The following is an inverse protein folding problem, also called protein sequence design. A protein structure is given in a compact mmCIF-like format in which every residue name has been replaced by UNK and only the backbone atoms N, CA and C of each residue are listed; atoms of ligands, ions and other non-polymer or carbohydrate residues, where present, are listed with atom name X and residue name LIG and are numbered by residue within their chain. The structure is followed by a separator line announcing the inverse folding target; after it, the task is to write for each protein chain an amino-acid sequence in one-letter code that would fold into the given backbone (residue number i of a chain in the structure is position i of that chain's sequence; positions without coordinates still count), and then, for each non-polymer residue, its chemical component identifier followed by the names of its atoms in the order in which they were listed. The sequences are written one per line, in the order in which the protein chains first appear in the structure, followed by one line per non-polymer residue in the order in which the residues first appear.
data_IF_022592931377
#
_entry.id   IF_022592931377
#
_cell.length_a   1.000
_cell.length_b   1.000
_cell.length_c   1.000
_cell.angle_alpha   90.00
_cell.angle_beta   90.00
_cell.angle_gamma   90.00
#
_symmetry.space_group_name_H-M   'P 1'
#
loop_
_entity.id
_entity.type
_entity.pdbx_description
1 polymer ?
#
# COMPACT_ATOMS: atom_id res chain seq x y z
N UNK A 1 29.41 -3.15 -19.04
CA UNK A 1 28.50 -1.69 -18.63
C UNK A 1 27.22 -2.03 -17.73
N UNK A 2 27.16 -2.00 -16.52
CA UNK A 2 26.68 -2.42 -15.50
C UNK A 2 24.86 -1.71 -16.09
N UNK A 3 23.74 -2.63 -17.15
CA UNK A 3 22.81 -1.55 -17.35
C UNK A 3 22.05 -1.24 -16.57
N UNK A 4 21.46 0.31 -16.54
CA UNK A 4 21.32 1.00 -15.31
C UNK A 4 19.52 0.63 -15.16
N UNK A 5 19.38 0.22 -13.78
CA UNK A 5 18.10 0.05 -13.85
C UNK A 5 16.68 0.87 -14.29
N UNK A 6 15.53 0.36 -15.22
CA UNK A 6 14.70 0.64 -15.55
C UNK A 6 13.87 1.32 -14.60
N UNK A 7 13.04 3.23 -14.88
CA UNK A 7 12.06 3.59 -14.31
C UNK A 7 11.06 2.74 -13.87
N UNK A 8 10.64 1.87 -14.66
CA UNK A 8 8.88 1.75 -14.80
C UNK A 8 9.73 0.07 -13.77
N UNK A 9 10.36 -0.68 -13.69
CA UNK A 9 10.95 -1.72 -13.14
C UNK A 9 10.65 -0.90 -11.32
N UNK A 10 11.35 0.24 -11.26
CA UNK A 10 11.23 0.85 -9.45
C UNK A 10 10.13 1.37 -9.70
N UNK A 11 8.81 2.20 -10.58
CA UNK A 11 7.58 2.09 -10.47
C UNK A 11 7.12 1.19 -9.89
N UNK A 12 7.32 -0.22 -10.72
CA UNK A 12 6.45 -1.15 -10.35
C UNK A 12 6.44 -2.45 -8.83
N UNK A 13 7.55 -1.81 -8.59
CA UNK A 13 7.97 -2.42 -7.05
C UNK A 13 7.38 -1.59 -6.03
N UNK A 14 7.51 -0.20 -6.10
CA UNK A 14 6.66 0.96 -5.43
C UNK A 14 4.98 0.68 -5.14
N UNK A 15 4.22 0.56 -6.55
CA UNK A 15 2.81 0.71 -6.63
C UNK A 15 2.66 -1.49 -6.01
N UNK A 16 3.53 -2.02 -6.27
CA UNK A 16 3.31 -2.88 -5.37
C UNK A 16 3.77 -3.48 -4.09
N UNK A 17 4.08 -1.90 -3.27
CA UNK A 17 3.95 -2.11 -1.94
C UNK A 17 3.38 -1.23 -1.55
N UNK A 18 2.45 -0.20 -2.27
CA UNK A 18 1.23 0.11 -1.59
C UNK A 18 0.00 -1.00 -1.64
N UNK A 19 0.12 -1.11 -3.22
CA UNK A 19 -0.73 -2.61 -3.64
C UNK A 19 -1.22 -3.61 -2.43
N UNK A 20 -1.99 -3.35 -1.04
CA UNK A 20 -1.77 -4.58 -0.60
C UNK A 20 -3.12 -4.34 0.26
N UNK A 21 -3.36 -4.79 1.75
CA UNK A 21 -4.57 -5.15 2.55
C UNK A 21 -4.91 -3.47 2.67
N UNK A 22 -4.16 -2.72 2.12
CA UNK A 22 -5.10 -1.22 2.44
C UNK A 22 -5.94 -0.90 1.17
N UNK A 23 -5.53 -1.25 0.30
CA UNK A 23 -6.83 -0.76 -0.53
C UNK A 23 -8.35 -1.66 -0.82
N UNK A 24 -8.30 -2.82 -0.06
CA UNK A 24 -8.90 -3.64 0.22
C UNK A 24 -10.18 -2.81 1.33
N UNK A 25 -9.56 -1.64 2.60
CA UNK A 25 -10.03 -1.19 3.13
C UNK A 25 -10.84 0.47 2.83
N UNK A 26 -10.12 0.83 1.92
CA UNK A 26 -10.40 2.03 0.81
C UNK A 26 -12.00 2.12 0.98
N UNK A 27 -12.90 1.18 0.07
CA UNK A 27 -14.07 1.31 0.18
C UNK A 27 -14.69 1.60 1.16
N UNK A 28 -14.87 0.18 1.95
CA UNK A 28 -15.54 0.58 3.56
C UNK A 28 -14.88 1.74 3.82
N UNK A 29 -13.87 2.07 4.07
CA UNK A 29 -13.67 3.80 5.21
C UNK A 29 -13.91 4.87 4.31
N UNK A 30 -14.16 5.03 2.93
CA UNK A 30 -14.52 5.73 1.70
C UNK A 30 -15.96 6.00 2.12
N UNK A 31 -17.24 4.82 2.34
CA UNK A 31 -17.90 5.01 2.40
C UNK A 31 -19.22 5.67 2.50
N UNK A 32 -18.71 6.73 3.91
CA UNK A 32 -19.23 7.83 4.60
C UNK A 32 -19.05 9.35 3.20
N UNK A 33 -18.11 9.21 2.50
CA UNK A 33 -17.69 9.89 1.71
C UNK A 33 -18.09 9.73 0.01
N UNK A 34 -18.40 8.77 0.18
CA UNK A 34 -18.69 8.44 -1.61
C UNK A 34 -17.95 8.67 -2.89
N UNK A 35 -17.94 8.73 -3.44
CA UNK A 35 -16.72 8.36 -5.07
C UNK A 35 -16.23 9.53 -5.07
N UNK A 36 -16.99 10.56 -4.91
CA UNK A 36 -16.32 11.91 -5.63
C UNK A 36 -15.09 12.33 -4.10
N UNK A 37 -15.53 12.26 -2.85
CA UNK A 37 -14.66 13.05 -2.18
C UNK A 37 -13.56 11.69 -1.67
N UNK A 38 -14.25 10.51 -1.61
CA UNK A 38 -13.25 9.62 -1.80
C UNK A 38 -12.13 9.60 -2.48
N UNK A 39 -12.49 10.01 -4.33
CA UNK A 39 -11.25 9.64 -4.83
C UNK A 39 -10.19 11.36 -4.81
N UNK A 40 -11.18 12.47 -4.15
CA UNK A 40 -10.27 13.76 -3.53
C UNK A 40 -9.42 13.63 -2.68
N UNK A 41 -9.82 12.60 -1.57
CA UNK A 41 -9.14 12.26 -0.62
C UNK A 41 -8.10 11.54 -0.31
N UNK A 42 -8.00 10.31 -1.69
CA UNK A 42 -7.05 9.08 -2.07
C UNK A 42 -5.70 9.93 -2.75
N UNK A 43 -6.42 11.46 -3.87
CA UNK A 43 -5.53 12.48 -4.54
C UNK A 43 -4.68 13.08 -3.54
N UNK A 44 -5.36 13.53 -3.08
CA UNK A 44 -4.40 14.31 -1.70
C UNK A 44 -3.77 13.34 -0.55
N UNK A 45 -4.10 12.25 -1.16
CA UNK A 45 -2.89 11.53 0.29
C UNK A 45 -1.81 10.92 -0.33
N UNK A 46 -2.10 10.62 -2.26
CA UNK A 46 -0.92 10.22 -2.58
C UNK A 46 0.14 11.46 -2.84
N UNK A 47 -0.55 12.66 -3.02
CA UNK A 47 0.48 13.46 -2.62
C UNK A 47 1.41 14.06 -1.64
N UNK A 48 0.80 13.99 -1.07
CA UNK A 48 0.94 14.34 0.56
C UNK A 48 2.69 13.08 0.69
N UNK A 49 2.21 11.99 0.50
CA UNK A 49 3.01 10.77 0.46
C UNK A 49 3.80 10.86 -0.29
N UNK A 50 3.91 11.31 -1.46
CA UNK A 50 4.96 11.44 -2.23
C UNK A 50 5.96 12.34 -2.30
N UNK A 51 5.65 13.72 -1.47
CA UNK A 51 6.55 14.80 -1.02
C UNK A 51 7.16 14.17 -0.44
N UNK A 52 6.37 13.47 0.67
CA UNK A 52 6.73 13.02 1.95
C UNK A 52 8.32 11.73 1.76
N UNK A 53 7.98 10.74 0.86
CA UNK A 53 9.00 10.20 0.12
C UNK A 53 10.05 10.83 -0.25
N UNK A 54 9.69 12.15 -0.87
CA UNK A 54 10.77 12.50 -2.30
C UNK A 54 11.69 14.07 -0.84
N UNK A 55 10.89 14.39 0.39
CA UNK A 55 12.27 15.19 0.94
C UNK A 55 12.61 13.75 2.29
N UNK A 56 12.27 12.84 2.62
CA UNK A 56 13.16 11.46 2.74
C UNK A 56 14.27 10.83 2.30
N UNK A 57 13.90 11.39 1.00
CA UNK A 57 15.18 11.21 -0.31
C UNK A 57 16.05 11.85 -0.29
N UNK A 58 15.94 13.25 0.16
CA UNK A 58 16.63 14.36 0.25
C UNK A 58 17.68 14.35 1.69
N UNK A 59 16.93 13.87 2.17
CA UNK A 59 17.64 13.48 3.84
C UNK A 59 18.29 12.48 4.01
N UNK A 60 18.44 11.61 3.03
CA UNK A 60 19.79 10.45 3.04
C UNK A 60 20.27 11.11 1.74
N UNK A 61 20.82 11.76 1.11
CA UNK A 61 21.62 12.35 -0.02
C UNK A 61 22.82 12.28 0.62
N UNK A 62 22.74 13.46 2.01
CA UNK A 62 24.13 13.57 3.18
C UNK A 62 24.53 12.45 3.52
N UNK A 63 23.90 11.36 3.64
CA UNK A 63 24.64 10.10 4.15
C UNK A 63 25.14 9.00 2.62
N UNK A 64 25.82 7.70 2.92
CA UNK A 64 26.14 6.64 1.96
C UNK A 64 25.28 6.24 1.90
N UNK A 65 25.12 5.05 0.30
CA UNK A 65 23.77 4.62 -0.19
C UNK A 65 22.92 3.30 0.67
N UNK A 66 24.14 2.85 1.59
CA UNK A 66 23.54 1.50 2.30
C UNK A 66 23.06 2.13 3.62
N UNK A 67 23.16 3.18 4.23
CA UNK A 67 22.77 3.94 5.80
C UNK A 67 21.47 3.38 5.55
N UNK A 68 21.21 2.80 7.09
CA UNK A 68 19.91 2.77 7.52
C UNK A 68 18.74 3.44 8.02
N UNK A 69 17.40 3.59 7.65
CA UNK A 69 16.73 4.82 7.97
C UNK A 69 16.81 5.42 9.95
N UNK A 70 17.24 4.29 10.60
CA UNK A 70 17.29 4.27 11.80
C UNK A 70 18.68 4.94 12.18
N UNK A 71 19.93 4.81 11.51
CA UNK A 71 20.83 5.61 11.93
C UNK A 71 20.65 7.33 11.05
N UNK A 72 19.75 7.42 10.08
CA UNK A 72 19.67 8.97 9.64
C UNK A 72 18.55 9.55 10.67
N UNK A 73 17.96 8.75 11.13
CA UNK A 73 16.64 8.94 12.17
C UNK A 73 17.52 9.74 13.79
N UNK A 74 18.34 8.61 14.09
CA UNK A 74 19.16 9.21 14.94
C UNK A 74 20.10 10.19 15.07
N UNK A 75 20.97 10.26 13.86
CA UNK A 75 21.70 11.47 13.68
C UNK A 75 20.97 12.89 14.05
N UNK A 76 20.15 13.05 12.75
CA UNK A 76 18.83 14.22 12.52
C UNK A 76 18.06 14.90 13.88
N UNK A 77 17.59 13.69 14.32
CA UNK A 77 16.63 14.17 15.10
C UNK A 77 17.01 13.85 16.51
N UNK A 78 18.07 13.06 17.10
CA UNK A 78 18.90 12.36 18.27
C UNK A 78 17.93 11.24 18.57
N UNK A 79 19.02 10.79 19.94
CA UNK A 79 18.56 9.66 20.51
C UNK A 79 16.78 9.41 21.17
N UNK A 80 16.56 10.19 21.77
CA UNK A 80 15.54 10.10 22.44
C UNK A 80 13.97 10.14 21.25
N UNK A 81 13.58 10.86 19.86
CA UNK A 81 13.27 11.03 19.02
C UNK A 81 13.32 9.71 18.38
N UNK A 82 14.61 9.49 18.15
CA UNK A 82 14.44 8.01 17.21
C UNK A 82 13.98 6.63 17.68
N UNK A 83 14.00 6.74 19.26
CA UNK A 83 13.54 5.77 20.11
C UNK A 83 12.05 5.56 20.16
N UNK A 84 11.52 7.24 20.16
CA UNK A 84 9.76 7.02 19.52
C UNK A 84 9.12 6.67 18.33
N UNK A 85 10.16 6.80 17.45
CA UNK A 85 10.52 6.41 15.71
C UNK A 85 10.13 5.03 15.95
N UNK A 86 11.13 4.63 16.26
CA UNK A 86 11.60 3.18 15.79
C UNK A 86 10.30 2.51 17.21
N UNK A 87 9.67 2.78 18.11
CA UNK A 87 8.54 2.17 18.77
C UNK A 87 7.26 2.27 17.64
N UNK A 88 7.22 3.73 16.81
CA UNK A 88 6.10 3.88 15.77
C UNK A 88 6.22 2.64 14.86
N UNK A 89 7.19 2.69 14.10
CA UNK A 89 7.50 1.61 13.07
C UNK A 89 7.32 0.48 13.48
N UNK A 90 7.67 0.16 14.68
CA UNK A 90 7.44 -1.69 15.02
C UNK A 90 5.72 -1.68 15.22
N UNK A 91 5.22 -0.45 16.09
CA UNK A 91 3.45 -0.80 16.30
C UNK A 91 2.73 -1.02 14.88
N UNK A 92 3.57 0.06 13.73
CA UNK A 92 2.34 0.10 12.34
C UNK A 92 2.55 -1.31 12.04
N UNK A 93 3.96 -1.89 11.88
CA UNK A 93 4.19 -3.21 11.29
C UNK A 93 3.78 -4.47 12.19
N UNK A 94 3.42 -4.41 13.21
CA UNK A 94 2.95 -5.23 13.98
C UNK A 94 1.52 -4.90 13.91
N UNK A 95 0.60 -4.23 13.98
CA UNK A 95 -0.52 -3.89 13.31
C UNK A 95 -0.93 -4.44 12.02
N UNK A 96 -0.08 -4.10 10.89
CA UNK A 96 -0.51 -4.53 9.74
C UNK A 96 -0.16 -5.91 9.25
N UNK A 97 1.05 -6.42 10.07
CA UNK A 97 1.06 -8.28 10.06
C UNK A 97 -0.37 -8.53 10.60
N UNK A 98 -0.74 -8.35 11.67
CA UNK A 98 -2.13 -8.72 12.35
C UNK A 98 -3.35 -8.48 11.22
N UNK A 99 -3.34 -7.30 11.31
CA UNK A 99 -4.02 -7.56 9.83
C UNK A 99 -4.16 -8.13 8.90
N UNK A 100 -3.37 -8.62 8.31
CA UNK A 100 -2.71 -9.55 7.33
C UNK A 100 -3.19 -10.63 7.69
N UNK A 101 -2.56 -11.56 8.73
CA UNK A 101 -3.28 -12.53 9.70
C UNK A 101 -4.82 -12.70 9.54
N UNK A 102 -5.67 -12.04 10.01
CA UNK A 102 -6.95 -11.87 10.14
C UNK A 102 -7.96 -11.87 9.22
N UNK A 103 -7.24 -11.33 7.66
CA UNK A 103 -7.87 -11.18 6.76
C UNK A 103 -7.61 -12.38 6.27
N UNK A 104 -6.57 -13.08 6.22
CA UNK A 104 -6.44 -14.16 5.53
C UNK A 104 -7.05 -15.44 5.83
N UNK A 105 -7.53 -15.33 7.69
CA UNK A 105 -8.08 -16.12 8.69
C UNK A 105 -9.20 -16.04 8.01
N UNK A 106 -10.04 -15.04 7.74
CA UNK A 106 -11.72 -14.73 7.65
C UNK A 106 -11.52 -15.11 5.93
N UNK A 107 -10.70 -14.96 4.72
CA UNK A 107 -11.21 -15.12 3.77
C UNK A 107 -10.96 -16.90 3.75
N UNK A 108 -10.25 -17.25 4.53
CA UNK A 108 -9.75 -18.82 4.56
C UNK A 108 -11.06 -20.03 5.08
N UNK A 109 -11.96 -19.38 6.04
CA UNK A 109 -13.01 -19.39 7.08
C UNK A 109 -14.36 -19.53 5.71
N UNK A 110 -13.87 -18.53 5.13
CA UNK A 110 -14.97 -18.45 3.87
C UNK A 110 -14.77 -19.48 2.64
N UNK A 111 -13.51 -19.65 2.38
CA UNK A 111 -13.46 -20.48 1.19
C UNK A 111 -13.29 -21.80 1.61
N UNK A 112 -12.86 -22.30 2.45
CA UNK A 112 -12.65 -23.68 2.99
C UNK A 112 -13.34 -24.16 4.42
N UNK A 113 -14.43 -22.97 5.18
CA UNK A 113 -14.83 -23.34 5.98
C UNK A 113 -14.18 -23.50 7.27
N UNK A 114 -13.42 -23.53 7.32
CA UNK A 114 -12.15 -24.04 8.79
C UNK A 114 -12.70 -22.78 9.49
N UNK A 115 -12.37 -22.88 10.82
CA UNK A 115 -12.95 -21.41 11.91
C UNK A 115 -11.33 -20.66 11.43
N UNK A 116 -11.86 -19.38 11.40
CA UNK A 116 -10.81 -18.56 11.02
C UNK A 116 -9.62 -18.18 11.82
N UNK A 117 -10.09 -18.77 13.18
CA UNK A 117 -8.94 -18.28 14.46
C UNK A 117 -7.85 -19.88 14.15
N UNK A 118 -7.86 -20.81 13.95
CA UNK A 118 -7.57 -22.32 13.17
C UNK A 118 -6.99 -21.52 11.61
N UNK A 119 -7.59 -21.05 11.08
CA UNK A 119 -7.13 -20.89 9.28
C UNK A 119 -6.06 -19.75 9.38
N UNK A 120 -6.09 -18.90 10.18
CA UNK A 120 -4.90 -17.52 10.73
C UNK A 120 -3.78 -18.20 11.13
N UNK A 121 -3.81 -19.30 12.17
CA UNK A 121 -2.79 -19.97 12.74
C UNK A 121 -2.08 -20.92 11.73
N UNK A 122 -2.90 -21.72 10.89
CA UNK A 122 -2.43 -22.30 9.56
C UNK A 122 -1.52 -21.49 8.72
N UNK A 123 -2.29 -20.43 8.55
CA UNK A 123 -1.39 -18.92 7.64
C UNK A 123 -0.53 -18.76 8.26
N UNK A 124 -0.24 -18.53 9.30
CA UNK A 124 1.13 -18.02 9.97
C UNK A 124 2.06 -19.52 9.93
N UNK A 125 1.40 -20.27 10.23
CA UNK A 125 2.59 -21.42 10.31
C UNK A 125 3.19 -21.65 9.03
N UNK A 126 2.20 -21.89 8.09
CA UNK A 126 2.84 -22.31 6.36
C UNK A 126 3.97 -21.20 5.62
N UNK A 127 3.59 -19.99 6.16
CA UNK A 127 4.22 -18.96 5.36
C UNK A 127 5.42 -18.46 6.54
N UNK A 128 5.32 -19.00 7.90
CA UNK A 128 7.07 -18.49 8.56
C UNK A 128 7.52 -20.38 8.13
N UNK A 129 7.35 -21.16 7.65
CA UNK A 129 8.05 -22.30 7.24
C UNK A 129 8.96 -22.02 5.93
N UNK A 130 8.39 -20.91 5.10
CA UNK A 130 9.13 -20.34 4.37
C UNK A 130 10.02 -18.87 4.05
N UNK A 131 9.74 -18.37 5.14
CA UNK A 131 10.85 -17.25 5.81
C UNK A 131 11.40 -18.08 6.28
N UNK A 132 11.36 -19.07 7.18
CA UNK A 132 12.56 -19.89 8.11
C UNK A 132 13.67 -20.57 6.80
N UNK A 133 12.77 -21.04 5.84
CA UNK A 133 13.62 -21.81 4.59
C UNK A 133 14.65 -21.58 4.37
N UNK A 134 14.39 -19.96 3.15
CA UNK A 134 15.46 -18.97 3.03
C UNK A 134 14.59 -18.08 2.32
N UNK A 135 15.29 -16.76 2.75
CA UNK A 135 15.12 -15.32 1.82
C UNK A 135 14.60 -15.64 -0.06
N UNK A 136 15.45 -16.74 -1.19
CA UNK A 136 14.85 -17.13 -1.88
C UNK A 136 13.84 -17.94 -2.11
N UNK A 137 13.25 -18.66 -1.19
CA UNK A 137 11.87 -19.14 -1.45
C UNK A 137 10.45 -17.93 -0.95
N UNK A 138 10.53 -17.26 0.02
CA UNK A 138 9.68 -16.06 0.03
C UNK A 138 9.94 -14.96 -1.13
N UNK A 139 11.20 -15.16 -1.91
CA UNK A 139 11.06 -14.27 -3.05
C UNK A 139 10.47 -14.96 -4.66
N UNK A 140 10.49 -16.22 -4.41
CA UNK A 140 9.88 -16.69 -5.56
C UNK A 140 8.07 -16.98 -5.15
N UNK A 141 8.15 -17.16 -3.90
CA UNK A 141 6.72 -17.33 -3.52
C UNK A 141 5.74 -16.11 -3.58
N UNK A 142 6.65 -15.14 -3.30
CA UNK A 142 6.13 -13.38 -3.07
C UNK A 142 5.85 -13.19 -5.32
N UNK A 143 6.50 -13.47 -6.23
CA UNK A 143 6.43 -13.12 -7.58
C UNK A 143 4.70 -13.97 -7.92
N UNK A 144 4.87 -14.99 -7.64
CA UNK A 144 4.03 -16.40 -7.50
C UNK A 144 2.76 -15.42 -7.13
N UNK A 145 2.23 -15.60 -6.05
CA UNK A 145 1.39 -14.45 -5.17
C UNK A 145 1.18 -12.90 -5.78
N UNK A 146 2.05 -12.11 -6.51
CA UNK A 146 1.66 -10.94 -7.05
C UNK A 146 1.23 -11.37 -8.53
N UNK A 147 1.57 -12.23 -9.23
CA UNK A 147 0.81 -12.71 -10.48
C UNK A 147 -0.21 -13.10 -10.33
N UNK A 148 -0.61 -13.89 -8.99
CA UNK A 148 -2.32 -14.40 -9.05
C UNK A 148 -3.11 -12.84 -8.59
N UNK A 149 -2.55 -11.99 -7.21
CA UNK A 149 -2.92 -10.92 -6.87
C UNK A 149 -3.48 -10.08 -8.27
N UNK A 150 -2.47 -9.75 -9.27
CA UNK A 150 -3.01 -9.24 -10.66
C UNK A 150 -4.28 -9.21 -11.61
N UNK A 151 -3.67 -10.85 -11.44
CA UNK A 151 -5.20 -11.45 -12.04
C UNK A 151 -6.44 -11.61 -11.31
N UNK A 152 -6.91 -11.75 -10.05
CA UNK A 152 -7.47 -11.53 -9.70
C UNK A 152 -8.45 -10.68 -9.32
N UNK A 153 -7.64 -8.77 -9.29
CA UNK A 153 -7.90 -7.65 -9.40
C UNK A 153 -8.34 -7.51 -10.68
N UNK A 154 -7.84 -7.70 -12.26
CA UNK A 154 -8.21 -7.87 -13.35
C UNK A 154 -9.70 -8.33 -13.07
N UNK A 155 -9.89 -9.79 -12.96
CA UNK A 155 -10.84 -10.02 -12.87
C UNK A 155 -12.00 -9.63 -12.20
N UNK A 156 -11.99 -9.13 -11.08
CA UNK A 156 -12.58 -8.67 -10.12
C UNK A 156 -13.38 -7.22 -10.87
N UNK A 157 -12.42 -6.69 -10.99
CA UNK A 157 -12.66 -4.90 -11.23
C UNK A 157 -13.29 -4.96 -12.91
N UNK A 158 -12.78 -6.36 -13.83
CA UNK A 158 -13.50 -6.00 -15.01
C UNK A 158 -15.01 -6.62 -14.73
N UNK A 159 -15.53 -7.36 -14.03
CA UNK A 159 -16.91 -7.90 -13.65
C UNK A 159 -17.98 -7.60 -13.33
N UNK A 160 -17.45 -6.32 -12.09
CA UNK A 160 -17.85 -5.20 -11.46
C UNK A 160 -17.95 -3.96 -12.33
N UNK A 161 -16.88 -3.29 -13.13
CA UNK A 161 -16.99 -2.44 -14.23
C UNK A 161 -18.16 -2.57 -15.09
N UNK A 162 -18.28 -4.08 -15.89
CA UNK A 162 -19.37 -4.29 -16.48
C UNK A 162 -21.23 -3.54 -16.12
N UNK A 163 -21.01 -3.29 -15.15
CA UNK A 163 -22.49 -3.13 -14.20
C UNK A 163 -22.40 -1.77 -13.25
N UNK A 164 -21.62 -1.12 -13.99
CA UNK A 164 -21.73 0.31 -13.04
C UNK A 164 -22.44 1.51 -13.70
N UNK A 165 -23.64 1.79 -12.67
CA UNK A 165 -24.45 2.65 -12.98
C UNK A 165 -24.24 3.97 -12.20
N UNK A 166 -23.88 4.71 -13.32
CA UNK A 166 -23.34 6.13 -12.98
C UNK A 166 -24.71 7.13 -11.67
N UNK A 167 -25.62 6.48 -12.07
CA UNK A 167 -26.89 6.90 -11.01
C UNK A 167 -26.64 6.97 -9.45
N UNK A 168 -25.83 5.84 -9.21
CA UNK A 168 -25.41 5.02 -7.71
C UNK A 168 -24.01 5.34 -7.85
N UNK A 169 -23.33 5.68 -8.74
CA UNK A 169 -22.14 6.21 -8.56
C UNK A 169 -21.40 7.60 -7.78
N UNK A 170 -22.77 8.45 -8.57
CA UNK A 170 -22.87 9.93 -8.13
C UNK A 170 -23.73 9.88 -7.34
N UNK A 171 -24.37 9.13 -6.76
CA UNK A 171 -25.34 9.15 -5.56
C UNK A 171 -26.52 10.48 -5.64
N UNK A 172 -26.90 10.28 -7.57
CA UNK A 172 -27.91 11.16 -7.51
C UNK A 172 -29.13 11.05 -7.39
N UNK A 173 -29.69 10.16 -6.54
CA UNK A 173 -30.52 9.38 -5.71
C UNK A 173 -31.15 10.42 -4.17
N UNK A 174 -29.76 10.75 -3.73
CA UNK A 174 -29.73 11.35 -2.34
C UNK A 174 -28.83 12.97 -2.26
N UNK A 175 -29.34 13.69 -3.58
CA UNK A 175 -28.90 14.96 -3.74
C UNK A 175 -28.65 15.96 -2.65
N UNK A 176 -29.39 15.86 -1.60
CA UNK A 176 -28.89 16.56 -0.56
C UNK A 176 -28.28 16.15 1.05
N UNK A 177 -27.71 14.79 0.34
CA UNK A 177 -26.64 14.50 1.29
C UNK A 177 -25.53 15.04 1.01
N UNK A 178 -24.57 15.45 2.52
CA UNK A 178 -23.27 16.48 2.48
C UNK A 178 -22.18 15.05 2.79
N UNK A 179 -21.33 14.37 2.08
CA UNK A 179 -20.49 13.64 2.06
C UNK A 179 -19.32 14.53 2.33
N UNK A 180 -19.02 15.45 2.38
CA UNK A 180 -17.68 16.09 2.47
C UNK A 180 -17.04 15.94 4.07
N UNK A 181 -17.34 15.38 4.96
CA UNK A 181 -16.90 15.61 6.35
C UNK A 181 -16.73 14.79 6.41
N UNK A 182 -17.13 13.56 5.77
CA UNK A 182 -16.82 12.25 5.97
C UNK A 182 -15.21 12.06 5.15
N UNK A 183 -15.14 12.88 4.03
CA UNK A 183 -13.60 12.13 3.71
C UNK A 183 -12.31 12.57 4.63
N UNK A 184 -12.55 13.07 6.03
CA UNK A 184 -11.67 12.70 6.63
C UNK A 184 -11.30 11.56 7.34
N UNK A 185 -12.16 10.58 7.55
CA UNK A 185 -12.48 9.21 8.13
C UNK A 185 -11.49 8.38 6.81
N UNK A 186 -10.99 8.65 5.87
CA UNK A 186 -10.31 7.89 5.14
C UNK A 186 -9.46 7.97 5.22
N UNK A 187 -8.65 9.02 5.53
CA UNK A 187 -7.55 8.98 5.43
C UNK A 187 -6.14 8.37 6.30
N UNK A 188 -6.69 7.62 7.82
CA UNK A 188 -5.68 6.69 7.73
C UNK A 188 -5.54 5.44 6.83
N UNK A 189 -6.88 5.05 6.45
CA UNK A 189 -6.48 3.79 5.69
C UNK A 189 -6.03 3.84 4.29
N UNK A 190 -6.20 5.34 4.02
CA UNK A 190 -5.20 6.06 2.50
C UNK A 190 -3.95 6.40 2.94
N UNK A 191 -3.45 6.60 3.92
CA UNK A 191 -1.89 6.85 4.73
C UNK A 191 -1.51 5.88 4.88
N UNK A 192 -1.99 4.66 4.97
CA UNK A 192 -1.52 3.32 5.09
C UNK A 192 -1.41 2.60 3.92
N UNK A 193 -2.41 2.62 3.07
CA UNK A 193 -2.25 2.25 1.49
C UNK A 193 -0.94 2.79 0.73
N UNK A 194 -0.74 4.00 1.21
CA UNK A 194 0.48 4.71 0.13
C UNK A 194 1.64 4.56 1.44
N UNK A 195 1.63 3.35 1.70
CA UNK A 195 3.08 3.30 2.69
C UNK A 195 4.26 2.77 2.49
N UNK A 196 4.81 3.36 1.54
CA UNK A 196 6.40 2.89 1.08
C UNK A 196 7.36 3.27 1.28
N UNK A 197 7.11 4.40 2.20
CA UNK A 197 8.44 4.87 2.92
C UNK A 197 9.49 3.91 3.36
N UNK A 198 9.17 2.84 4.10
CA UNK A 198 10.53 1.63 4.11
C UNK A 198 11.47 1.51 2.84
N UNK A 199 10.45 2.11 1.90
CA UNK A 199 11.23 1.34 0.51
C UNK A 199 12.29 2.19 -0.18
N UNK A 200 12.00 3.41 0.05
CA UNK A 200 12.82 4.83 -0.18
C UNK A 200 14.34 4.47 -0.36
N UNK A 201 14.97 4.13 1.10
CA UNK A 201 16.24 4.09 1.01
C UNK A 201 16.75 2.66 0.00
N UNK A 202 16.38 1.60 -0.17
CA UNK A 202 16.54 0.82 -0.96
C UNK A 202 16.21 1.02 -2.53
N UNK A 203 15.17 1.74 -2.68
CA UNK A 203 15.58 2.78 -3.79
C UNK A 203 16.53 3.87 -4.62
N UNK A 204 16.94 4.17 -3.37
CA UNK A 204 18.20 5.24 -3.48
C UNK A 204 19.28 4.35 -3.69
N UNK A 205 19.68 2.83 -2.91
CA UNK A 205 20.51 2.21 -3.03
C UNK A 205 20.32 1.36 -4.89
N UNK A 206 19.28 1.31 -5.24
CA UNK A 206 19.06 0.92 -6.50
C UNK A 206 19.32 1.09 -7.48
N UNK A 207 18.98 2.53 -7.89
CA UNK A 207 19.27 3.21 -8.65
C UNK A 207 20.42 4.22 -8.39
N UNK A 208 21.73 4.22 -7.51
CA UNK A 208 22.46 4.84 -7.19
C UNK A 208 22.40 6.33 -7.57
N UNK A 209 21.18 7.02 -7.36
CA UNK A 209 20.86 8.56 -7.39
C UNK A 209 19.45 8.58 -6.97
N UNK A 210 19.58 10.22 -6.76
CA UNK A 210 18.23 10.17 -5.96
C UNK A 210 17.36 10.65 -7.21
N UNK A 211 17.42 11.26 -8.50
CA UNK A 211 16.72 11.84 -9.18
C UNK A 211 15.76 10.54 -9.83
N UNK A 212 16.87 9.70 -10.13
CA UNK A 212 15.80 7.82 -10.80
C UNK A 212 14.42 7.57 -9.91
N UNK A 213 15.19 7.54 -8.26
CA UNK A 213 14.81 7.27 -7.14
C UNK A 213 13.04 7.82 -7.17
N UNK A 214 13.46 9.54 -7.17
CA UNK A 214 12.10 10.50 -7.69
C UNK A 214 11.15 9.74 -8.48
N UNK A 215 11.81 9.34 -9.59
CA UNK A 215 10.88 9.12 -11.08
C UNK A 215 10.09 7.65 -10.27
N UNK A 216 10.66 7.27 -10.27
CA UNK A 216 10.33 5.72 -9.88
C UNK A 216 8.78 5.63 -8.42
N UNK A 217 9.77 6.43 -7.70
CA UNK A 217 8.27 7.06 -6.61
C UNK A 217 7.37 7.53 -7.06
N UNK A 218 7.19 8.18 -7.66
CA UNK A 218 6.22 8.72 -8.55
C UNK A 218 5.48 8.27 -9.62
N UNK A 219 5.86 7.38 -10.20
CA UNK A 219 5.50 6.55 -11.06
C UNK A 219 4.84 5.08 -10.31
N UNK A 220 5.16 4.52 -9.32
CA UNK A 220 4.72 3.85 -8.28
C UNK A 220 3.45 4.66 -7.72
N UNK A 221 3.22 6.05 -7.14
CA UNK A 221 2.74 6.28 -6.04
C UNK A 221 0.83 6.27 -7.51
N UNK A 222 1.55 6.85 -8.86
CA UNK A 222 0.67 6.92 -9.68
C UNK A 222 0.19 5.77 -10.30
N UNK A 223 0.52 4.82 -10.15
CA UNK A 223 0.27 3.39 -10.67
C UNK A 223 -0.91 2.96 -9.22
N UNK A 224 -0.34 3.09 -8.24
CA UNK A 224 -1.00 2.72 -7.36
C UNK A 224 -2.25 3.66 -7.04
N UNK A 225 -2.36 4.75 -7.20
CA UNK A 225 -3.68 5.72 -7.48
C UNK A 225 -4.62 5.22 -8.48
N UNK A 226 -4.10 5.26 -9.64
CA UNK A 226 -4.70 4.74 -10.82
C UNK A 226 -5.49 3.46 -10.76
N UNK A 227 -4.89 2.40 -9.37
CA UNK A 227 -5.36 0.99 -9.33
C UNK A 227 -7.09 1.39 -8.26
N UNK A 228 -6.60 2.10 -7.15
CA UNK A 228 -7.26 2.65 -6.33
C UNK A 228 -8.45 3.35 -6.93
N UNK A 229 -8.55 4.27 -7.71
CA UNK A 229 -10.00 4.84 -8.69
C UNK A 229 -10.46 3.37 -9.12
N UNK A 230 -9.61 2.76 -9.60
CA UNK A 230 -10.52 1.94 -10.66
C UNK A 230 -11.26 0.65 -9.59
N UNK A 231 -10.92 0.80 -9.11
CA UNK A 231 -11.32 -0.56 -7.52
C UNK A 231 -12.95 0.36 -7.01
N UNK A 232 -12.71 1.54 -6.51
CA UNK A 232 -13.48 2.15 -5.83
C UNK A 232 -14.27 2.71 -6.69
N UNK A 233 -14.41 3.27 -7.77
CA UNK A 233 -15.22 3.16 -8.98
C UNK A 233 -15.83 2.02 -9.02
N UNK A 234 -15.52 0.92 -9.35
CA UNK A 234 -16.00 -0.70 -9.38
C UNK A 234 -16.80 -0.64 -8.34
N UNK A 235 -16.48 -0.92 -7.10
CA UNK A 235 -17.44 -0.88 -6.08
C UNK A 235 -18.22 0.02 -5.58
N UNK A 236 -18.48 1.59 -5.72
CA UNK A 236 -19.18 2.26 -5.96
C UNK A 236 -20.28 2.15 -7.21
N UNK A 237 -19.86 1.79 -7.85
CA UNK A 237 -20.69 1.96 -8.86
C UNK A 237 -22.05 0.84 -9.05
N UNK A 238 -21.81 0.08 -8.08
CA UNK A 238 -22.56 -1.25 -8.30
C UNK A 238 -23.41 -1.11 -6.53
#
# INVERSE_FOLDING_TARGET
MKKNPSIIGGACIIASVCVGAGMLGLPSAGAGAWTIWSLIAISFTMMMMTLSGWMLLESFKFYDLKVSFNTVTKDVLGDKVNIINNIAVYFVGGILLYAYITSSGLILEEVIGINNKVSSIIFVFVFSLFVWHSTRAVDRISVILIAFMVLSFIFGVSGLAINIDASVLFNKINEESNYAPYAMAMFPVALTSFGYHHSVASMRCYYGCENRAKKAILGGTAIALTLYFLWIVSIYGN
#
